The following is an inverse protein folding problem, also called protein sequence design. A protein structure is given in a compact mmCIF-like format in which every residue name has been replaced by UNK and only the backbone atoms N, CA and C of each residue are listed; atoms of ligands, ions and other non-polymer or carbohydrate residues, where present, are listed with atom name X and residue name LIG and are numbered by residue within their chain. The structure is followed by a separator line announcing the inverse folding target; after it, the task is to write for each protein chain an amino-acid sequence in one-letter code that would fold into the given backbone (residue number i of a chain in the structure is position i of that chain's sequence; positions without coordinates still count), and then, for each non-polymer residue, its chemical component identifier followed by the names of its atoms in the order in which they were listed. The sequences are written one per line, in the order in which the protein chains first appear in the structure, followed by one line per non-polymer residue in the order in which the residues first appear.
data_IF_193496582410
#
_entry.id   IF_193496582410
#
_cell.length_a   1.000
_cell.length_b   1.000
_cell.length_c   1.000
_cell.angle_alpha   90.00
_cell.angle_beta   90.00
_cell.angle_gamma   90.00
#
_symmetry.space_group_name_H-M   'P 1'
#
loop_
_entity.id
_entity.type
_entity.pdbx_description
1 polymer ?
#
# COMPACT_ATOMS: atom_id res chain seq x y z
N UNK A 1 69.43 -6.79 13.49
CA UNK A 1 69.03 -5.32 13.29
C UNK A 1 67.55 -5.31 13.40
N UNK A 2 67.05 -4.59 14.04
CA UNK A 2 65.18 -4.49 14.27
C UNK A 2 64.58 -3.47 13.89
N UNK A 3 63.59 -3.67 12.55
CA UNK A 3 63.22 -2.38 12.34
C UNK A 3 62.27 -1.86 12.92
N UNK A 4 62.18 -0.49 13.90
CA UNK A 4 61.60 -0.49 14.55
C UNK A 4 60.75 0.82 13.69
N UNK A 5 58.95 0.05 13.82
CA UNK A 5 58.63 0.94 12.58
C UNK A 5 57.62 2.48 13.59
N UNK A 6 58.35 3.61 13.39
CA UNK A 6 57.78 4.85 14.38
C UNK A 6 55.85 4.78 14.45
N UNK A 7 56.05 4.97 15.24
CA UNK A 7 54.49 5.41 15.95
C UNK A 7 53.93 6.30 15.08
N UNK A 8 54.90 7.79 14.22
CA UNK A 8 54.27 8.31 12.99
C UNK A 8 53.82 7.72 12.19
N UNK A 9 54.43 6.42 11.79
CA UNK A 9 54.54 5.93 10.68
C UNK A 9 53.54 5.02 10.50
N UNK A 10 52.58 4.18 11.74
CA UNK A 10 51.49 3.69 11.90
C UNK A 10 49.96 5.36 11.67
N UNK A 11 50.26 5.99 12.45
CA UNK A 11 49.71 6.65 12.47
C UNK A 11 48.89 7.62 10.92
N UNK A 12 50.23 7.85 10.06
CA UNK A 12 50.07 8.59 8.62
C UNK A 12 49.72 6.95 8.06
N UNK A 13 49.56 5.74 8.19
CA UNK A 13 49.07 4.81 7.24
C UNK A 13 47.61 4.66 7.88
N UNK A 14 47.03 4.89 9.15
CA UNK A 14 45.75 5.34 9.53
C UNK A 14 44.88 6.30 8.79
N UNK A 15 45.81 7.58 9.23
CA UNK A 15 44.85 8.36 8.35
C UNK A 15 44.83 8.32 6.84
N UNK A 16 45.36 7.54 6.15
CA UNK A 16 45.38 7.34 4.56
C UNK A 16 44.37 6.16 4.44
N UNK A 17 44.45 5.24 5.23
CA UNK A 17 42.64 4.29 5.06
C UNK A 17 41.70 4.56 5.79
N UNK A 18 41.98 5.67 6.45
CA UNK A 18 40.51 6.33 7.11
C UNK A 18 39.77 7.40 5.85
N UNK A 19 40.80 7.96 5.54
CA UNK A 19 40.54 8.97 4.24
C UNK A 19 40.29 8.56 3.09
N UNK A 20 40.42 6.96 2.98
CA UNK A 20 40.42 5.97 1.40
C UNK A 20 38.78 5.64 1.71
N UNK A 21 38.57 5.40 2.79
CA UNK A 21 36.64 4.51 3.55
C UNK A 21 36.21 5.90 3.34
N UNK A 22 36.39 7.28 3.82
CA UNK A 22 35.76 7.98 3.78
C UNK A 22 35.53 8.75 2.11
N UNK A 23 36.54 8.53 1.22
CA UNK A 23 36.41 8.69 -0.29
C UNK A 23 35.28 7.63 -0.94
N UNK A 24 35.73 6.38 -0.21
CA UNK A 24 34.32 5.36 -0.90
C UNK A 24 33.04 5.09 -0.72
N UNK A 25 32.92 6.26 0.99
CA UNK A 25 31.63 6.37 1.33
C UNK A 25 30.96 7.34 0.61
N UNK A 26 31.67 8.37 0.51
CA UNK A 26 30.96 9.66 -0.66
C UNK A 26 30.59 8.97 -1.94
N UNK A 27 31.49 8.03 -2.35
CA UNK A 27 31.46 7.52 -3.95
C UNK A 27 30.20 6.68 -4.02
N UNK A 28 29.77 5.98 -2.87
CA UNK A 28 28.68 5.07 -2.65
C UNK A 28 27.86 5.54 -2.75
N UNK A 29 27.45 6.80 -1.55
CA UNK A 29 26.35 7.71 -1.29
C UNK A 29 26.33 8.75 -3.13
N UNK A 30 27.30 8.53 -3.75
CA UNK A 30 26.89 9.69 -4.93
C UNK A 30 26.53 8.37 -6.04
N UNK A 31 26.80 7.07 -5.51
CA UNK A 31 25.49 6.34 -6.84
C UNK A 31 24.43 6.03 -5.79
N UNK A 32 24.14 6.80 -6.75
CA UNK A 32 22.46 6.85 -7.21
C UNK A 32 21.91 5.71 -6.95
N UNK A 33 21.20 4.87 -6.35
CA UNK A 33 20.68 3.35 -6.26
C UNK A 33 20.36 3.02 -7.89
N UNK A 34 21.03 1.76 -8.15
CA UNK A 34 20.77 1.33 -9.64
C UNK A 34 19.00 1.07 -9.83
N UNK A 35 18.36 2.08 -10.63
CA UNK A 35 17.07 1.84 -10.86
C UNK A 35 16.45 0.33 -11.02
N UNK A 36 17.22 -0.66 -11.15
CA UNK A 36 16.61 -1.67 -11.03
C UNK A 36 17.28 -2.43 -9.77
N UNK A 37 17.65 -2.33 -9.04
CA UNK A 37 17.65 -2.61 -7.50
C UNK A 37 16.84 -2.40 -6.43
N UNK A 38 15.71 -3.02 -6.48
CA UNK A 38 14.62 -3.10 -5.33
C UNK A 38 15.05 -3.32 -4.01
N UNK A 39 14.71 -2.55 -3.36
CA UNK A 39 15.58 -2.64 -1.61
C UNK A 39 14.54 -4.00 -1.11
N UNK A 40 15.31 -4.67 -0.33
CA UNK A 40 14.54 -5.57 0.31
C UNK A 40 13.29 -5.26 0.94
N UNK A 41 13.45 -3.48 1.75
CA UNK A 41 12.65 -3.25 2.19
C UNK A 41 11.43 -2.53 1.53
N UNK A 42 11.43 -2.30 0.30
CA UNK A 42 10.54 -1.81 -0.58
C UNK A 42 9.66 -3.12 -1.34
N UNK A 43 10.05 -4.77 -0.89
CA UNK A 43 9.06 -5.51 -1.13
C UNK A 43 8.25 -6.24 -0.40
N UNK A 44 7.23 -6.52 -0.73
CA UNK A 44 6.28 -7.37 -0.10
C UNK A 44 5.76 -8.58 -0.21
N UNK A 45 5.13 -9.53 0.48
CA UNK A 45 4.75 -10.76 -0.16
C UNK A 45 3.35 -11.00 -0.88
N UNK A 46 2.91 -11.06 -1.99
CA UNK A 46 1.52 -11.57 -2.44
C UNK A 46 0.63 -11.64 -1.13
N UNK A 47 0.90 -12.39 -0.29
CA UNK A 47 0.01 -12.42 0.75
C UNK A 47 -0.37 -11.43 2.17
N UNK A 48 1.06 -10.73 2.17
CA UNK A 48 0.85 -9.45 2.49
C UNK A 48 0.49 -8.45 2.01
N UNK A 49 0.20 -8.33 0.72
CA UNK A 49 -0.29 -7.33 0.00
C UNK A 49 -2.04 -7.53 -0.13
N UNK A 50 -2.22 -9.07 -0.25
CA UNK A 50 -3.71 -9.52 -0.19
C UNK A 50 -4.41 -9.25 0.62
N UNK A 51 -3.75 -9.94 2.20
CA UNK A 51 -4.74 -9.82 3.46
C UNK A 51 -4.67 -8.68 4.06
N UNK A 52 -3.16 -7.85 4.44
CA UNK A 52 -2.89 -6.69 4.72
C UNK A 52 -3.45 -5.36 3.66
N UNK A 53 -2.98 -5.25 2.76
CA UNK A 53 -3.57 -3.85 1.47
C UNK A 53 -5.14 -3.96 1.14
N UNK A 54 -5.50 -5.18 0.64
CA UNK A 54 -6.47 -5.23 -0.50
C UNK A 54 -7.78 -5.65 0.71
N UNK A 55 -7.27 -6.63 1.70
CA UNK A 55 -7.85 -7.21 2.58
C UNK A 55 -8.62 -8.80 2.30
N UNK A 56 -9.21 -9.54 2.91
CA UNK A 56 -9.30 -10.78 3.58
C UNK A 56 -10.07 -11.24 1.90
N UNK A 57 -11.12 -10.54 1.61
CA UNK A 57 -11.99 -11.36 0.28
C UNK A 57 -11.06 -11.20 -1.29
N UNK A 58 -9.87 -10.40 -1.12
CA UNK A 58 -9.19 -10.36 -2.69
C UNK A 58 -8.05 -11.15 -2.71
N UNK A 59 -8.41 -12.22 -1.89
CA UNK A 59 -7.11 -13.22 -2.85
C UNK A 59 -7.23 -14.16 -4.03
N UNK A 60 -8.53 -14.15 -4.18
CA UNK A 60 -8.64 -14.74 -5.61
C UNK A 60 -8.34 -13.99 -6.39
N UNK A 61 -8.60 -13.01 -6.37
CA UNK A 61 -8.81 -11.46 -7.47
C UNK A 61 -7.40 -11.31 -8.03
N UNK A 62 -6.19 -11.40 -6.95
CA UNK A 62 -4.79 -10.88 -6.97
C UNK A 62 -4.83 -11.81 -8.55
N UNK A 63 -4.66 -13.69 -8.52
CA UNK A 63 -4.14 -14.26 -9.05
C UNK A 63 -4.86 -14.05 -10.36
N UNK A 64 -6.46 -13.90 -10.82
CA UNK A 64 -7.21 -13.59 -12.05
C UNK A 64 -6.21 -12.82 -12.70
N UNK A 65 -5.63 -11.52 -12.19
CA UNK A 65 -5.59 -10.27 -12.65
C UNK A 65 -3.62 -10.61 -12.97
N UNK A 66 -2.73 -11.71 -12.87
CA UNK A 66 -1.82 -11.29 -13.38
C UNK A 66 -1.19 -11.07 -14.50
N UNK A 67 -0.41 -10.13 -14.88
CA UNK A 67 0.73 -9.15 -15.96
C UNK A 67 -1.11 -8.57 -16.34
N UNK A 68 -2.02 -8.32 -16.14
CA UNK A 68 -2.90 -7.03 -15.92
C UNK A 68 -2.11 -5.59 -15.97
N UNK A 69 -2.55 -4.58 -16.94
CA UNK A 69 -1.93 -3.63 -17.04
C UNK A 69 -2.65 -2.54 -15.62
N UNK A 70 -2.07 -2.45 -14.85
CA UNK A 70 -2.64 -1.48 -13.45
C UNK A 70 -2.61 -1.77 -12.30
N UNK A 71 -2.55 -3.58 -12.31
CA UNK A 71 -2.57 -4.42 -10.78
C UNK A 71 -0.62 -4.58 -10.78
N UNK A 72 -0.13 -4.52 -9.53
CA UNK A 72 0.87 -4.86 -8.79
C UNK A 72 1.34 -6.30 -9.47
N UNK A 73 2.72 -5.52 -10.15
CA UNK A 73 3.50 -6.92 -11.06
C UNK A 73 4.21 -7.42 -10.17
N UNK A 74 4.56 -8.69 -10.82
CA UNK A 74 5.50 -9.97 -9.91
C UNK A 74 7.06 -9.74 -10.54
N UNK A 75 7.78 -9.50 -9.19
CA UNK A 75 9.30 -9.42 -9.35
C UNK A 75 9.63 -10.66 -8.36
N UNK A 76 10.70 -11.20 -9.41
CA UNK A 76 11.81 -12.53 -8.62
C UNK A 76 12.72 -11.77 -8.01
N UNK A 77 13.26 -12.20 -7.12
CA UNK A 77 14.27 -11.71 -6.55
C UNK A 77 15.19 -13.02 -5.78
N UNK A 78 16.26 -13.35 -6.58
CA UNK A 78 16.94 -14.19 -6.31
C UNK A 78 16.26 -15.88 -6.29
N UNK A 79 15.06 -15.56 -7.20
CA UNK A 79 15.03 -16.92 -7.85
C UNK A 79 13.69 -17.69 -6.81
N UNK A 80 13.77 -17.44 -5.69
CA UNK A 80 13.25 -18.23 -4.86
C UNK A 80 11.10 -17.93 -4.81
N UNK A 81 10.90 -16.80 -4.57
CA UNK A 81 9.48 -16.55 -4.66
C UNK A 81 8.83 -15.02 -4.98
N UNK A 82 7.91 -15.09 -5.86
CA UNK A 82 7.57 -13.83 -6.61
C UNK A 82 7.26 -12.97 -5.67
N UNK A 83 7.62 -11.44 -5.44
CA UNK A 83 7.36 -10.88 -4.82
C UNK A 83 6.63 -9.69 -5.60
N UNK A 84 6.19 -8.08 -4.62
CA UNK A 84 5.59 -7.37 -5.21
C UNK A 84 6.80 -6.23 -4.58
N UNK A 85 6.63 -5.14 -5.28
CA UNK A 85 6.60 -4.18 -5.09
C UNK A 85 5.93 -3.13 -4.04
N UNK A 86 6.19 -3.19 -2.72
CA UNK A 86 5.28 -2.15 -1.83
C UNK A 86 4.49 -1.16 -2.22
N UNK A 87 5.34 -0.16 -3.01
CA UNK A 87 4.83 0.90 -3.87
C UNK A 87 3.19 0.52 -5.12
N UNK A 88 3.73 -0.07 -5.66
CA UNK A 88 2.51 -0.77 -6.65
C UNK A 88 2.04 -1.05 -5.93
N UNK A 89 1.68 -1.58 -5.13
CA UNK A 89 0.64 -2.34 -4.12
C UNK A 89 0.00 -0.91 -3.64
N UNK A 90 0.19 -0.20 -2.48
CA UNK A 90 -0.35 0.96 -2.26
C UNK A 90 -0.87 1.62 -3.31
N UNK A 91 -0.49 1.96 -4.14
CA UNK A 91 -0.70 2.88 -5.20
C UNK A 91 -1.80 2.13 -5.97
N UNK A 92 -2.25 0.88 -6.42
CA UNK A 92 -3.34 0.15 -6.63
C UNK A 92 -4.46 0.21 -5.36
N UNK A 93 -4.20 0.45 -4.19
CA UNK A 93 -5.02 0.62 -2.93
C UNK A 93 -5.71 1.86 -3.17
N UNK A 94 -4.82 2.57 -3.14
CA UNK A 94 -5.13 4.54 -3.44
C UNK A 94 -6.11 4.93 -4.43
N UNK A 95 -5.29 3.88 -6.11
CA UNK A 95 -6.62 4.52 -6.86
C UNK A 95 -7.90 3.87 -6.69
N UNK A 96 -7.65 2.61 -6.26
CA UNK A 96 -8.89 1.98 -5.84
C UNK A 96 -10.05 2.29 -5.20
N UNK A 97 -9.49 3.17 -3.81
CA UNK A 97 -10.04 3.63 -2.88
C UNK A 97 -10.84 5.48 -3.39
N UNK A 98 -10.11 6.00 -4.72
CA UNK A 98 -9.96 7.07 -5.15
C UNK A 98 -11.51 7.11 -6.18
N UNK A 99 -11.18 5.67 -6.66
CA UNK A 99 -12.42 5.10 -7.95
C UNK A 99 -13.83 4.79 -7.29
N UNK A 100 -13.85 4.21 -5.62
CA UNK A 100 -15.08 4.04 -4.70
C UNK A 100 -15.50 5.58 -4.02
N UNK A 101 -14.57 6.21 -4.31
CA UNK A 101 -15.26 7.89 -3.45
C UNK A 101 -14.77 8.75 -4.46
N UNK A 102 -15.65 8.59 -6.14
CA UNK A 102 -15.47 9.95 -6.70
C UNK A 102 -15.95 11.09 -5.71
N UNK A 103 -15.17 12.03 -5.47
CA UNK A 103 -15.61 13.41 -4.73
C UNK A 103 -16.21 14.23 -5.41
N UNK A 104 -17.77 14.37 -5.05
CA UNK A 104 -18.72 14.60 -5.76
C UNK A 104 -18.45 16.24 -5.77
N UNK A 105 -17.50 16.76 -6.93
CA UNK A 105 -17.88 17.87 -7.38
C UNK A 105 -19.18 18.55 -7.29
N UNK A 106 -19.81 19.29 -6.32
CA UNK A 106 -20.62 20.33 -6.87
C UNK A 106 -22.12 19.84 -6.72
N UNK A 107 -22.77 18.72 -5.94
CA UNK A 107 -23.75 18.45 -5.59
C UNK A 107 -24.16 18.52 -4.31
N UNK A 108 -25.34 19.45 -3.96
CA UNK A 108 -25.62 19.77 -2.95
C UNK A 108 -26.52 18.36 -2.28
N UNK A 109 -25.89 18.41 -1.00
CA UNK A 109 -26.15 16.98 -0.22
C UNK A 109 -27.84 17.17 -0.10
N UNK A 110 -29.01 16.26 -0.99
CA UNK A 110 -29.99 16.04 -0.83
C UNK A 110 -29.84 14.85 0.21
N UNK A 111 -30.07 15.41 1.61
CA UNK A 111 -31.12 14.58 2.77
C UNK A 111 -31.47 13.28 2.50
N UNK A 112 -30.60 12.07 1.87
CA UNK A 112 -31.53 11.29 2.32
C UNK A 112 -32.80 10.78 2.73
N UNK A 113 -33.72 11.73 2.56
CA UNK A 113 -35.34 11.54 3.48
C UNK A 113 -35.19 9.81 3.68
N UNK A 114 -35.11 9.31 4.60
CA UNK A 114 -35.77 7.66 4.51
C UNK A 114 -37.07 7.60 4.46
N UNK A 115 -37.27 6.58 3.54
CA UNK A 115 -38.69 6.59 2.85
C UNK A 115 -39.65 6.59 3.84
N UNK A 116 -40.59 7.37 4.30
CA UNK A 116 -41.29 7.59 5.58
C UNK A 116 -42.54 6.55 4.56
N UNK A 117 -42.17 5.55 6.10
CA UNK A 117 -43.24 4.70 6.77
C UNK A 117 -45.05 4.59 5.67
N UNK A 118 -45.50 4.10 4.67
CA UNK A 118 -46.98 4.66 4.42
C UNK A 118 -47.59 4.22 5.28
N UNK A 119 -48.19 5.27 5.81
CA UNK A 119 -49.53 4.55 6.83
C UNK A 119 -50.42 4.16 5.90
N UNK A 120 -50.96 2.67 6.04
CA UNK A 120 -52.24 2.02 5.84
C UNK A 120 -53.51 2.92 5.70
N UNK A 121 -53.96 4.15 4.72
CA UNK A 121 -54.81 4.29 5.01
C UNK A 121 -56.04 3.45 4.78
N UNK A 122 -57.43 2.99 5.56
CA UNK A 122 -57.96 2.16 5.19
C UNK A 122 -58.17 0.63 6.20
N UNK A 123 -59.07 1.30 7.35
CA UNK A 123 -59.56 0.36 8.15
C UNK A 123 -61.33 1.01 8.09
N UNK A 124 -62.55 0.77 7.76
CA UNK A 124 -63.18 1.50 7.97
C UNK A 124 -63.98 1.10 9.37
N UNK A 125 -64.23 2.39 10.39
CA UNK A 125 -64.47 1.41 11.44
C UNK A 125 -66.27 1.33 11.55
N UNK A 126 -66.36 -0.08 11.89
CA UNK A 126 -67.86 -0.57 12.55
C UNK A 126 -68.54 0.21 12.79
N UNK A 127 -69.78 0.78 12.25
CA UNK A 127 -70.53 1.39 13.56
C UNK A 127 -71.43 0.86 14.34
N UNK A 128 -71.58 0.92 15.60
CA UNK A 128 -72.80 0.11 16.24
C UNK A 128 -74.08 0.39 15.77
N UNK A 129 -74.35 -0.61 15.65
CA UNK A 129 -76.47 -0.81 15.12
C UNK A 129 -76.78 -0.76 16.21
N UNK A 130 -77.40 0.35 16.41
CA UNK A 130 -78.30 0.52 17.46
C UNK A 130 -79.59 -0.06 16.75
N UNK A 131 -80.01 -1.66 17.30
CA UNK A 131 -81.57 -1.58 17.31
C UNK A 131 -82.76 -1.08 18.00
N UNK A 132 -83.75 -0.45 17.50
CA UNK A 132 -84.80 0.01 18.04
C UNK A 132 -85.94 -1.09 18.14
N UNK A 133 -86.22 -0.73 19.78
CA UNK A 133 -87.19 -1.33 19.90
C UNK A 133 -87.84 -0.35 21.09
#
# INVERSE_FOLDING_TARGET
MRNEISLDHIDRQLQRVLAELAALRERLASQSPDPAYVQPAELCTIDEFVMGMLGFRSRVSYYNHINQPGWPQRIVVGGKRPMLKRADGEAYVKAQADLANPMPAGQPKLLRQKPSKKRRVGRPVKAPVRGGT
#
